data_IF_096133203451
#
_entry.id   IF_096133203451
#
_cell.length_a   1.000
_cell.length_b   1.000
_cell.length_c   1.000
_cell.angle_alpha   90.00
_cell.angle_beta   90.00
_cell.angle_gamma   90.00
#
_symmetry.space_group_name_H-M   'P 1'
#
loop_
_entity.id
_entity.type
_entity.pdbx_description
1 polymer ?
#
# COMPACT_ATOMS: atom_id res chain seq x y z
N UNK A 1 -28.30 21.20 -15.68
CA UNK A 1 -27.27 20.79 -16.37
C UNK A 1 -27.29 19.40 -17.86
N UNK A 2 -26.44 19.39 -18.35
CA UNK A 2 -26.10 18.69 -19.62
C UNK A 2 -26.46 17.02 -18.80
N UNK A 3 -26.80 16.54 -19.83
CA UNK A 3 -26.98 14.61 -19.28
C UNK A 3 -25.75 14.51 -19.12
N UNK A 4 -24.22 14.88 -19.30
CA UNK A 4 -22.57 14.79 -19.48
C UNK A 4 -22.25 14.88 -17.90
N UNK A 5 -22.56 16.33 -17.64
CA UNK A 5 -22.30 17.08 -16.41
C UNK A 5 -23.02 16.24 -15.29
N UNK A 6 -24.43 15.99 -15.61
CA UNK A 6 -24.91 14.31 -14.90
C UNK A 6 -24.56 13.03 -14.22
N UNK A 7 -24.09 12.67 -15.47
CA UNK A 7 -23.04 11.63 -15.44
C UNK A 7 -21.98 11.78 -14.60
N UNK A 8 -20.86 12.89 -15.00
CA UNK A 8 -19.55 13.33 -13.83
C UNK A 8 -20.42 13.46 -12.75
N UNK A 9 -21.00 13.61 -12.29
CA UNK A 9 -21.60 14.49 -11.11
C UNK A 9 -21.52 13.30 -10.23
N UNK A 10 -22.80 12.53 -11.04
CA UNK A 10 -23.57 11.38 -9.76
C UNK A 10 -22.43 10.09 -10.06
N UNK A 11 -21.37 10.12 -10.99
CA UNK A 11 -20.25 8.98 -10.56
C UNK A 11 -18.85 9.58 -10.03
N UNK A 12 -18.79 10.57 -9.71
CA UNK A 12 -17.59 11.25 -8.56
C UNK A 12 -18.48 11.16 -7.22
N UNK A 13 -19.78 11.30 -6.91
CA UNK A 13 -20.54 11.35 -5.72
C UNK A 13 -20.17 9.46 -4.82
N UNK A 14 -19.07 9.33 -5.04
CA UNK A 14 -18.89 8.02 -4.34
C UNK A 14 -18.66 7.87 -2.95
N UNK A 15 -18.79 6.53 -2.31
CA UNK A 15 -19.53 6.73 -0.81
C UNK A 15 -17.66 6.00 -0.67
N UNK A 16 -17.74 6.85 0.26
CA UNK A 16 -16.33 6.69 1.46
C UNK A 16 -16.03 5.43 1.70
N UNK A 17 -15.31 4.37 1.67
CA UNK A 17 -15.37 3.12 2.79
C UNK A 17 -14.22 3.55 3.90
N UNK A 18 -13.82 4.67 4.44
CA UNK A 18 -13.37 5.25 5.40
C UNK A 18 -14.56 5.80 6.51
N UNK A 19 -15.58 5.93 5.97
CA UNK A 19 -16.74 6.85 6.53
C UNK A 19 -17.62 6.06 6.58
N UNK A 20 -17.97 4.71 6.22
CA UNK A 20 -18.97 3.42 6.72
C UNK A 20 -18.66 2.99 7.86
N UNK A 21 -20.03 3.13 8.79
CA UNK A 21 -20.12 2.79 10.49
C UNK A 21 -20.01 4.28 10.84
N UNK A 22 -20.15 5.21 10.39
CA UNK A 22 -19.75 6.55 11.02
C UNK A 22 -21.15 7.34 10.76
N UNK A 23 -21.77 8.43 11.39
CA UNK A 23 -22.66 9.07 11.65
C UNK A 23 -21.88 10.49 10.63
N UNK A 24 -23.06 11.33 9.82
CA UNK A 24 -22.82 12.59 8.94
C UNK A 24 -23.41 13.27 10.17
N UNK A 25 -22.57 14.15 10.83
CA UNK A 25 -23.40 15.41 11.85
C UNK A 25 -23.43 17.03 11.33
N UNK A 26 -23.46 16.92 9.16
CA UNK A 26 -23.84 17.95 8.45
C UNK A 26 -24.88 18.77 9.17
N UNK A 27 -25.90 17.41 9.41
CA UNK A 27 -27.55 18.12 9.31
C UNK A 27 -27.90 18.53 10.53
N UNK A 28 -28.84 18.91 11.20
CA UNK A 28 -29.76 18.30 12.62
C UNK A 28 -29.62 17.94 13.49
N UNK A 29 -29.41 16.58 12.84
CA UNK A 29 -30.04 14.75 13.40
C UNK A 29 -28.20 14.07 12.54
N UNK A 30 -28.13 13.70 13.60
CA UNK A 30 -26.79 12.45 13.10
C UNK A 30 -27.81 11.44 12.90
N UNK A 31 -27.40 11.06 11.30
CA UNK A 31 -27.34 10.15 10.35
C UNK A 31 -26.30 9.51 9.83
N UNK A 32 -26.65 7.85 9.76
CA UNK A 32 -25.58 7.00 9.81
C UNK A 32 -25.28 7.48 8.09
N UNK A 33 -23.78 7.68 8.00
CA UNK A 33 -23.04 8.36 6.49
C UNK A 33 -23.30 7.52 5.40
N UNK A 34 -23.61 5.79 5.43
CA UNK A 34 -24.36 5.42 4.27
C UNK A 34 -25.72 5.74 3.59
N UNK A 35 -26.54 6.31 4.65
CA UNK A 35 -27.71 6.54 4.56
C UNK A 35 -28.02 8.26 4.21
N UNK A 36 -27.13 9.22 4.39
CA UNK A 36 -26.73 10.39 4.18
C UNK A 36 -26.59 10.84 2.60
N UNK A 37 -24.61 9.60 2.47
CA UNK A 37 -25.00 9.50 1.17
C UNK A 37 -25.94 8.81 -0.03
N UNK A 38 -26.48 8.06 0.33
CA UNK A 38 -28.11 7.40 -0.33
C UNK A 38 -28.78 8.50 -0.63
N UNK A 39 -29.30 8.81 0.27
CA UNK A 39 -30.09 10.22 0.11
C UNK A 39 -29.61 11.36 -0.96
N UNK A 40 -28.08 11.78 -0.83
CA UNK A 40 -27.80 12.82 -1.57
C UNK A 40 -28.17 12.90 -3.04
N UNK A 41 -27.31 10.70 -3.60
CA UNK A 41 -27.32 10.83 -4.70
C UNK A 41 -28.35 10.38 -5.33
N UNK A 42 -29.22 9.67 -4.46
CA UNK A 42 -30.85 9.51 -5.19
C UNK A 42 -31.26 11.02 -5.47
N UNK A 43 -31.51 12.03 -4.47
CA UNK A 43 -31.73 13.60 -4.57
C UNK A 43 -31.29 14.05 -6.04
N UNK A 44 -30.00 13.86 -5.98
CA UNK A 44 -28.81 14.20 -7.12
C UNK A 44 -29.83 13.55 -8.96
N UNK A 45 -29.93 12.04 -8.39
CA UNK A 45 -30.46 11.51 -9.97
C UNK A 45 -31.73 12.05 -10.21
N UNK A 46 -32.69 11.69 -9.22
CA UNK A 46 -34.03 12.53 -9.45
C UNK A 46 -34.76 14.00 -10.00
N UNK A 47 -33.54 14.71 -9.38
CA UNK A 47 -33.36 16.13 -9.77
C UNK A 47 -33.10 16.62 -11.34
N UNK A 48 -32.27 15.47 -11.68
CA UNK A 48 -32.02 16.10 -13.23
C UNK A 48 -32.61 14.01 -14.04
N UNK A 49 -33.53 13.80 -13.73
CA UNK A 49 -33.93 12.68 -14.26
C UNK A 49 -32.96 11.91 -14.91
N UNK A 50 -32.28 11.45 -14.03
CA UNK A 50 -30.81 10.42 -14.26
C UNK A 50 -31.14 9.02 -14.88
N UNK A 51 -31.30 8.40 -15.49
CA UNK A 51 -31.61 7.25 -16.10
C UNK A 51 -31.60 5.91 -15.03
N UNK A 52 -32.21 4.71 -14.46
CA UNK A 52 -31.86 3.69 -13.75
C UNK A 52 -31.22 3.05 -14.36
N UNK A 53 -30.67 2.88 -15.72
CA UNK A 53 -29.26 2.34 -15.86
C UNK A 53 -28.01 2.49 -15.31
N UNK A 54 -28.04 4.05 -14.73
CA UNK A 54 -26.86 4.50 -13.68
C UNK A 54 -26.63 3.69 -12.25
N UNK A 55 -28.05 3.25 -11.96
CA UNK A 55 -27.76 2.55 -10.61
C UNK A 55 -27.14 1.18 -10.48
N UNK A 56 -26.61 0.44 -11.60
CA UNK A 56 -26.22 -0.30 -11.83
C UNK A 56 -24.74 0.02 -11.43
N UNK A 57 -24.38 1.04 -12.37
CA UNK A 57 -22.81 1.74 -12.57
C UNK A 57 -22.60 2.26 -10.90
N UNK A 58 -23.26 2.84 -9.70
CA UNK A 58 -22.73 3.37 -8.80
C UNK A 58 -23.16 1.98 -8.21
N UNK A 59 -23.84 1.50 -7.87
CA UNK A 59 -24.11 -0.14 -7.07
C UNK A 59 -22.78 -0.71 -7.15
N UNK A 60 -22.25 -0.54 -8.46
CA UNK A 60 -21.04 -1.73 -8.72
C UNK A 60 -19.51 -1.37 -7.99
N UNK A 61 -19.85 -0.04 -8.03
CA UNK A 61 -18.96 0.88 -7.10
C UNK A 61 -18.88 1.00 -6.08
N UNK A 62 -19.46 0.67 -5.35
CA UNK A 62 -20.05 0.67 -3.42
C UNK A 62 -18.92 -0.17 -3.28
N UNK A 63 -18.60 0.32 -1.96
CA UNK A 63 -17.73 -0.53 -0.87
C UNK A 63 -18.47 -1.65 -0.54
N UNK A 64 -17.43 -2.86 -0.77
CA UNK A 64 -17.98 -4.52 -0.70
C UNK A 64 -19.00 -4.44 0.76
N UNK A 65 -18.77 -4.18 2.16
CA UNK A 65 -19.31 -4.31 3.26
C UNK A 65 -20.73 -3.62 2.75
N UNK A 66 -21.07 -2.45 2.18
CA UNK A 66 -22.54 -2.08 2.14
C UNK A 66 -23.00 -3.01 0.89
N UNK A 67 -22.39 -3.11 -0.35
CA UNK A 67 -22.68 -3.67 -1.50
C UNK A 67 -22.81 -4.86 -1.42
N UNK A 68 -22.65 -5.47 0.05
CA UNK A 68 -23.53 -7.26 0.23
C UNK A 68 -24.61 -7.28 0.77
N UNK A 69 -24.97 -6.10 1.80
CA UNK A 69 -26.10 -6.13 2.19
C UNK A 69 -27.37 -4.97 1.62
N UNK A 70 -26.68 -4.06 0.52
CA UNK A 70 -27.97 -3.47 -0.81
C UNK A 70 -28.44 -4.40 -1.72
N UNK A 71 -28.54 -5.69 -1.93
CA UNK A 71 -28.84 -6.10 -2.67
C UNK A 71 -28.29 -5.99 -4.35
N UNK A 72 -29.26 -6.17 -5.27
CA UNK A 72 -29.11 -5.81 -6.57
C UNK A 72 -29.82 -4.62 -6.99
N UNK A 73 -30.02 -3.37 -6.87
CA UNK A 73 -30.95 -2.52 -6.87
C UNK A 73 -31.14 -1.94 -8.53
N UNK A 74 -32.16 -1.88 -9.19
CA UNK A 74 -32.14 -1.37 -10.90
C UNK A 74 -33.05 -0.02 -10.94
N UNK A 75 -33.58 0.47 -9.93
CA UNK A 75 -33.88 2.13 -9.69
C UNK A 75 -33.54 2.65 -8.56
N UNK A 76 -33.64 4.07 -8.43
CA UNK A 76 -32.81 4.75 -7.73
C UNK A 76 -33.84 4.66 -6.68
N UNK A 77 -34.82 4.23 -6.82
CA UNK A 77 -36.01 4.21 -5.37
C UNK A 77 -35.28 2.97 -4.87
N UNK A 78 -35.16 1.84 -5.31
CA UNK A 78 -35.10 0.78 -4.89
C UNK A 78 -33.69 0.31 -4.04
N UNK A 79 -32.09 1.61 -4.77
CA UNK A 79 -31.17 1.48 -4.50
C UNK A 79 -31.26 2.41 -2.81
N UNK A 80 -32.17 3.40 -2.69
CA UNK A 80 -32.41 4.15 -1.79
C UNK A 80 -32.72 3.18 -0.63
N UNK A 81 -34.01 2.35 -0.36
CA UNK A 81 -34.60 1.49 0.44
C UNK A 81 -33.61 0.40 0.40
N UNK A 82 -32.94 0.10 -0.48
CA UNK A 82 -31.81 -1.05 -0.13
C UNK A 82 -31.03 -0.77 0.78
N UNK A 83 -30.32 0.44 0.72
CA UNK A 83 -29.37 1.11 1.40
C UNK A 83 -29.57 1.88 2.83
N UNK A 84 -30.73 2.17 2.93
CA UNK A 84 -31.75 2.65 4.10
C UNK A 84 -31.57 1.28 4.85
N UNK A 85 -32.69 0.48 4.59
CA UNK A 85 -32.51 -0.99 5.22
C UNK A 85 -30.99 -1.93 5.90
N UNK A 86 -29.86 -1.23 5.56
CA UNK A 86 -28.77 -1.92 5.80
C UNK A 86 -28.60 -1.18 7.43
N UNK A 87 -28.81 -2.41 8.59
CA UNK A 87 -28.85 -2.55 9.69
C UNK A 87 -26.79 -1.70 10.12
N UNK A 88 -26.96 -0.64 10.81
CA UNK A 88 -25.59 -0.10 11.38
C UNK A 88 -24.63 -0.54 11.86
N UNK A 89 -25.16 -1.37 13.22
CA UNK A 89 -24.44 -3.07 13.66
C UNK A 89 -24.03 -3.86 12.83
N UNK A 90 -24.69 -4.41 11.74
CA UNK A 90 -24.25 -5.38 10.86
C UNK A 90 -23.19 -4.79 9.82
N UNK A 91 -23.27 -3.67 9.48
CA UNK A 91 -22.52 -2.40 8.72
C UNK A 91 -20.74 -2.78 9.10
N UNK A 92 -21.13 -1.94 10.26
CA UNK A 92 -19.97 -1.66 11.47
C UNK A 92 -19.48 -3.52 11.61
N UNK A 93 -19.77 -4.75 11.60
CA UNK A 93 -18.99 -5.82 11.57
C UNK A 93 -18.43 -5.95 10.59
N UNK A 94 -19.32 -5.96 8.97
CA UNK A 94 -18.69 -6.20 8.11
C UNK A 94 -17.39 -5.30 7.81
N UNK A 95 -18.07 -4.21 7.85
CA UNK A 95 -16.44 -3.05 7.66
C UNK A 95 -15.38 -3.36 8.43
N UNK A 96 -15.25 -3.55 9.40
CA UNK A 96 -14.14 -4.38 10.35
C UNK A 96 -13.42 -5.57 9.94
N UNK A 97 -14.42 -6.51 9.36
CA UNK A 97 -14.36 -7.80 9.19
C UNK A 97 -12.88 -8.00 7.65
N UNK A 98 -14.36 -6.58 6.43
CA UNK A 98 -13.63 -6.45 5.37
C UNK A 98 -12.09 -5.59 5.80
N UNK A 99 -11.94 -4.48 6.67
CA UNK A 99 -10.64 -3.88 6.80
C UNK A 99 -9.64 -4.96 7.38
N UNK A 100 -10.17 -6.34 8.24
CA UNK A 100 -9.43 -7.28 8.83
C UNK A 100 -8.76 -8.46 7.19
N UNK A 101 -9.70 -8.83 6.34
CA UNK A 101 -9.43 -9.80 5.12
C UNK A 101 -8.50 -8.84 4.33
N UNK A 102 -8.56 -7.42 4.22
CA UNK A 102 -7.93 -6.55 3.19
C UNK A 102 -6.53 -6.64 3.60
N UNK A 103 -6.24 -6.39 5.17
CA UNK A 103 -5.03 -6.27 5.97
C UNK A 103 -3.90 -7.96 5.76
N UNK A 104 -4.98 -9.57 6.23
CA UNK A 104 -4.52 -10.40 5.68
C UNK A 104 -3.99 -10.94 4.29
N UNK A 105 -4.32 -9.95 3.20
CA UNK A 105 -4.17 -9.99 1.88
C UNK A 105 -2.91 -9.13 1.57
N UNK A 106 -3.30 -8.09 2.14
CA UNK A 106 -2.26 -6.91 2.19
C UNK A 106 -0.59 -7.68 2.29
N UNK A 107 -0.64 -8.63 3.80
CA UNK A 107 -0.23 -8.93 4.23
C UNK A 107 0.68 -10.40 3.75
N UNK A 108 -0.54 -11.16 3.29
CA UNK A 108 -0.48 -12.42 2.66
C UNK A 108 0.77 -12.20 0.98
N UNK A 109 0.06 -11.44 0.26
CA UNK A 109 0.84 -10.85 -0.60
C UNK A 109 2.19 -10.29 -0.92
N UNK A 110 2.21 -9.55 0.56
CA UNK A 110 3.96 -9.23 0.75
C UNK A 110 4.55 -10.52 0.79
N UNK A 111 3.95 -12.12 1.90
CA UNK A 111 5.17 -12.75 2.04
C UNK A 111 5.43 -13.83 0.71
N UNK A 112 4.51 -14.03 -0.23
CA UNK A 112 3.92 -14.62 -1.46
C UNK A 112 5.43 -13.76 -2.15
N UNK A 113 5.57 -12.64 -2.32
CA UNK A 113 6.61 -11.53 -3.03
C UNK A 113 7.48 -11.73 -2.44
N UNK A 114 7.83 -12.25 -1.07
CA UNK A 114 8.83 -12.60 -0.35
C UNK A 114 9.61 -14.01 -0.91
N UNK A 115 8.74 -14.59 -0.75
CA UNK A 115 9.03 -16.68 -1.13
C UNK A 115 9.94 -16.43 -2.46
N UNK A 116 9.09 -15.59 -3.47
CA UNK A 116 9.33 -15.78 -4.91
C UNK A 116 10.29 -15.20 -4.66
N UNK A 117 11.14 -14.07 -4.26
CA UNK A 117 12.20 -13.68 -4.11
C UNK A 117 13.11 -14.79 -4.31
N UNK A 118 13.77 -15.30 -2.86
CA UNK A 118 14.47 -16.06 -2.26
C UNK A 118 14.25 -17.52 -3.20
N UNK A 119 13.17 -17.98 -4.06
CA UNK A 119 13.35 -19.15 -4.44
C UNK A 119 14.00 -18.80 -6.11
N UNK A 120 13.80 -17.17 -6.18
CA UNK A 120 14.30 -16.61 -7.54
C UNK A 120 15.90 -16.77 -7.49
N UNK A 121 16.31 -16.43 -6.43
CA UNK A 121 17.55 -16.27 -5.72
C UNK A 121 18.56 -17.97 -5.77
N UNK A 122 17.78 -18.88 -5.30
CA UNK A 122 18.16 -20.06 -4.93
C UNK A 122 18.54 -20.83 -6.17
N UNK A 123 17.19 -20.41 -7.50
CA UNK A 123 17.74 -21.15 -8.66
C UNK A 123 18.77 -20.51 -9.67
N UNK A 124 19.30 -18.91 -8.89
CA UNK A 124 20.28 -18.20 -9.54
C UNK A 124 21.60 -18.85 -9.00
N UNK A 125 21.78 -19.31 -7.68
CA UNK A 125 22.85 -19.90 -6.71
C UNK A 125 23.25 -21.41 -7.64
N UNK A 126 22.50 -22.23 -7.60
CA UNK A 126 22.24 -23.30 -8.33
C UNK A 126 23.15 -23.18 -9.80
N UNK A 127 22.41 -22.21 -10.47
CA UNK A 127 23.26 -22.03 -12.17
C UNK A 127 24.26 -21.13 -11.53
N UNK A 128 24.72 -20.76 -10.72
CA UNK A 128 26.48 -20.44 -10.60
C UNK A 128 27.42 -21.29 -10.16
N UNK A 129 26.61 -22.48 -9.47
CA UNK A 129 27.32 -23.65 -8.75
C UNK A 129 27.63 -24.11 -10.35
N UNK A 130 26.49 -24.61 -10.86
CA UNK A 130 26.76 -25.40 -12.20
C UNK A 130 27.91 -24.66 -13.17
N UNK A 131 27.89 -23.43 -13.15
CA UNK A 131 28.72 -22.52 -14.02
C UNK A 131 29.99 -22.42 -13.25
N UNK A 132 30.36 -22.48 -12.07
CA UNK A 132 31.58 -22.79 -11.57
C UNK A 132 31.90 -24.73 -11.44
N UNK A 133 31.17 -25.35 -11.21
CA UNK A 133 31.73 -26.68 -11.89
C UNK A 133 32.49 -26.90 -12.87
N UNK A 134 31.56 -26.41 -13.86
CA UNK A 134 31.83 -26.42 -15.92
C UNK A 134 33.44 -25.85 -15.85
N UNK A 135 33.85 -24.87 -14.95
CA UNK A 135 34.79 -24.17 -15.30
C UNK A 135 36.11 -24.96 -14.91
N UNK A 136 35.67 -25.39 -14.22
CA UNK A 136 37.16 -26.17 -13.43
C UNK A 136 37.40 -27.98 -13.91
N UNK A 137 37.08 -28.12 -15.26
CA UNK A 137 37.54 -28.92 -15.73
C UNK A 137 39.07 -29.02 -16.57
N UNK A 138 39.70 -27.91 -16.59
CA UNK A 138 41.40 -27.63 -17.08
C UNK A 138 42.28 -27.37 -15.75
N UNK A 139 42.46 -28.48 -14.73
CA UNK A 139 43.35 -28.67 -14.21
C UNK A 139 44.23 -30.22 -14.61
N UNK A 140 44.92 -29.61 -15.71
CA UNK A 140 46.16 -30.40 -15.81
C UNK A 140 46.64 -31.72 -14.81
N UNK A 141 46.69 -32.35 -15.41
CA UNK A 141 47.07 -33.82 -14.22
C UNK A 141 48.57 -33.49 -14.33
N UNK A 142 49.47 -33.30 -13.20
CA UNK A 142 50.87 -33.24 -13.31
C UNK A 142 51.60 -34.46 -12.72
N UNK A 143 52.20 -35.28 -13.26
CA UNK A 143 52.95 -36.39 -12.61
C UNK A 143 54.06 -36.06 -13.62
N UNK A 144 55.67 -36.75 -13.31
CA UNK A 144 55.98 -37.40 -11.85
C UNK A 144 57.27 -36.82 -11.62
N UNK A 145 57.69 -37.68 -10.11
CA UNK A 145 58.87 -36.70 -9.63
C UNK A 145 60.52 -37.91 -10.58
N UNK A 146 61.33 -37.12 -9.98
CA UNK A 146 62.87 -37.61 -10.07
C UNK A 146 63.23 -37.20 -8.93
N UNK A 147 64.01 -38.30 -8.19
CA UNK A 147 64.74 -37.67 -6.48
C UNK A 147 66.44 -37.44 -6.77
N UNK A 148 66.77 -36.98 -5.31
CA UNK A 148 68.17 -37.07 -5.50
C UNK A 148 69.41 -35.77 -5.41
N UNK A 149 69.94 -35.00 -4.75
CA UNK A 149 70.81 -35.36 -3.76
C UNK A 149 70.70 -34.49 -2.39
N UNK A 150 71.35 -35.12 -1.54
CA UNK A 150 71.88 -33.99 -0.06
C UNK A 150 73.14 -33.61 -0.53
N UNK A 151 73.88 -32.89 0.69
CA UNK A 151 73.07 -32.32 1.95
C UNK A 151 73.53 -30.25 1.99
N UNK A 152 73.58 -29.98 2.59
CA UNK A 152 73.86 -28.31 3.24
C UNK A 152 74.84 -27.34 3.01
N UNK A 153 74.13 -26.06 3.07
CA UNK A 153 75.42 -25.05 3.71
C UNK A 153 74.43 -23.79 4.36
N UNK A 154 74.68 -23.78 5.08
CA UNK A 154 74.50 -22.63 6.66
C UNK A 154 75.53 -21.22 6.08
N UNK A 155 74.41 -19.88 6.55
CA UNK A 155 75.30 -18.30 5.86
C UNK A 155 74.11 -17.29 6.10
N UNK A 156 74.57 -16.31 7.17
CA UNK A 156 74.07 -15.15 7.36
C UNK A 156 74.66 -14.03 6.21
N UNK A 157 73.30 -13.23 6.21
CA UNK A 157 73.15 -11.76 5.92
C UNK A 157 74.01 -11.15 5.00
N UNK A 158 74.30 -9.68 4.62
CA UNK A 158 72.99 -9.01 5.08
C UNK A 158 72.83 -8.14 3.24
N UNK A 159 71.97 -6.97 3.57
CA UNK A 159 71.38 -6.21 2.14
C UNK A 159 72.65 -5.02 1.88
N UNK A 160 72.70 -4.63 0.92
CA UNK A 160 72.75 -3.21 0.68
C UNK A 160 71.90 -2.64 -0.37
N UNK A 161 71.37 -0.97 -0.05
CA UNK A 161 70.34 -0.91 -0.82
C UNK A 161 70.85 0.62 -2.28
N UNK A 162 70.24 0.16 -3.65
CA UNK A 162 70.84 0.56 -4.40
C UNK A 162 69.39 1.77 -5.05
N UNK A 163 69.78 2.82 -4.68
CA UNK A 163 68.80 3.65 -5.60
C UNK A 163 68.71 4.04 -6.77
N UNK A 164 67.68 4.48 -7.97
CA UNK A 164 67.57 4.88 -9.13
C UNK A 164 66.09 4.90 -9.92
N UNK A 165 65.74 6.43 -9.70
CA UNK A 165 64.44 6.10 -10.83
C UNK A 165 65.21 6.76 -12.19
N UNK A 166 64.61 6.66 -13.26
CA UNK A 166 63.72 7.69 -13.78
C UNK A 166 62.66 7.25 -14.87
N UNK A 167 61.67 7.74 -14.57
CA UNK A 167 60.55 8.02 -15.12
C UNK A 167 59.96 7.75 -16.73
N UNK A 168 58.86 7.35 -16.88
CA UNK A 168 57.46 7.76 -17.78
C UNK A 168 57.82 6.23 -18.64
N UNK A 169 57.40 5.27 -18.76
CA UNK A 169 56.42 4.79 -19.94
C UNK A 169 55.33 4.92 -19.68
N UNK A 170 54.30 5.16 -20.47
CA UNK A 170 53.00 5.61 -20.75
C UNK A 170 52.02 4.43 -20.60
N UNK A 171 51.56 3.70 -19.12
CA UNK A 171 50.72 2.91 -19.23
C UNK A 171 49.25 3.50 -19.52
N UNK A 172 48.45 2.66 -20.07
CA UNK A 172 46.92 2.68 -20.11
C UNK A 172 46.56 3.13 -18.41
N UNK A 173 45.97 3.40 -18.13
CA UNK A 173 45.16 3.76 -16.75
C UNK A 173 43.79 3.11 -16.77
N UNK A 174 44.35 1.55 -16.54
CA UNK A 174 43.20 0.49 -15.95
C UNK A 174 42.08 1.18 -14.21
N UNK A 175 41.33 1.59 -14.47
CA UNK A 175 41.15 1.95 -12.76
C UNK A 175 40.96 0.83 -11.84
N UNK A 176 41.41 0.73 -10.49
CA UNK A 176 41.53 -0.20 -9.65
C UNK A 176 40.27 -0.32 -9.19
N UNK A 177 40.03 -1.63 -9.07
CA UNK A 177 39.06 -2.39 -8.17
C UNK A 177 37.99 -1.66 -8.63
N UNK A 178 36.72 -1.89 -9.60
CA UNK A 178 35.23 -2.19 -8.92
C UNK A 178 35.13 -2.91 -7.75
N UNK A 179 34.91 -2.20 -6.49
CA UNK A 179 34.49 -3.27 -4.87
C UNK A 179 33.34 -3.58 -5.33
N UNK A 180 32.91 -5.26 -5.87
CA UNK A 180 32.46 -5.84 -5.78
C UNK A 180 30.75 -5.49 -4.64
N UNK A 181 30.21 -4.67 -4.46
CA UNK A 181 29.27 -4.88 -4.14
C UNK A 181 27.78 -5.70 -3.70
N UNK A 182 28.13 -6.57 -2.11
CA UNK A 182 27.24 -7.49 -2.01
C UNK A 182 26.40 -7.30 -2.58
N UNK A 183 25.19 -8.64 -3.34
CA UNK A 183 23.90 -8.61 -3.66
C UNK A 183 22.91 -7.83 -2.26
N UNK A 184 22.32 -7.40 -3.26
CA UNK A 184 21.45 -6.64 -2.14
C UNK A 184 20.27 -7.50 -1.43
N UNK A 185 20.49 -7.56 -0.19
CA UNK A 185 19.34 -8.49 0.57
C UNK A 185 18.13 -7.52 0.84
N UNK A 186 17.01 -8.49 0.63
CA UNK A 186 15.82 -7.46 1.45
C UNK A 186 15.76 -6.89 2.63
N UNK A 187 16.13 -5.20 2.41
CA UNK A 187 16.68 -4.52 3.55
C UNK A 187 15.20 -4.30 4.20
N UNK A 188 15.13 -5.66 5.39
CA UNK A 188 14.40 -5.09 6.38
C UNK A 188 14.17 -3.49 6.99
N UNK A 189 13.17 -3.01 7.12
CA UNK A 189 13.46 -1.78 7.71
C UNK A 189 14.26 -1.47 8.92
N UNK A 190 15.63 -0.69 9.10
CA UNK A 190 16.12 -1.23 9.73
C UNK A 190 15.51 -0.99 11.38
N UNK A 191 15.86 -1.41 12.43
CA UNK A 191 14.98 -1.59 13.66
C UNK A 191 14.45 0.01 14.22
N UNK A 192 15.49 0.69 13.69
CA UNK A 192 14.98 2.23 14.19
C UNK A 192 14.04 3.18 13.00
N UNK A 193 13.78 2.38 11.89
CA UNK A 193 12.92 2.78 10.68
C UNK A 193 11.49 2.36 11.68
N UNK A 194 11.02 1.17 12.22
CA UNK A 194 9.66 1.01 12.56
C UNK A 194 10.07 1.47 13.83
N UNK A 195 10.88 1.52 15.12
CA UNK A 195 10.27 2.61 16.31
C UNK A 195 9.88 4.14 15.49
N UNK A 196 10.56 4.44 15.08
CA UNK A 196 10.59 6.21 14.30
C UNK A 196 9.12 5.96 13.92
N UNK A 197 8.40 5.48 12.97
CA UNK A 197 7.36 5.12 12.70
C UNK A 197 6.08 5.56 13.73
N UNK A 198 6.56 4.32 14.85
CA UNK A 198 5.58 4.43 16.16
C UNK A 198 5.84 5.58 16.85
N UNK A 199 6.90 6.34 17.14
CA UNK A 199 7.13 7.68 17.55
C UNK A 199 6.04 8.39 16.50
N UNK A 200 6.34 8.48 15.67
CA UNK A 200 5.64 9.63 14.78
C UNK A 200 4.04 9.09 14.83
N UNK A 201 3.64 8.34 15.06
CA UNK A 201 2.30 7.79 15.38
C UNK A 201 1.79 8.01 16.55
N UNK A 202 2.30 7.68 17.48
CA UNK A 202 1.96 8.29 19.43
C UNK A 202 2.13 9.79 19.41
N UNK A 203 3.07 10.25 18.52
CA UNK A 203 3.17 11.73 18.96
C UNK A 203 2.41 13.01 18.34
N UNK A 204 1.95 12.21 17.14
CA UNK A 204 1.40 13.47 15.94
C UNK A 204 -0.32 14.52 16.87
N UNK A 205 -0.01 15.40 16.27
CA UNK A 205 -0.87 16.67 16.67
C UNK A 205 -1.99 16.68 16.35
N UNK A 206 -2.85 16.89 16.48
CA UNK A 206 -4.14 17.01 16.12
C UNK A 206 -4.69 17.68 15.22
N UNK A 207 -4.96 17.36 13.89
CA UNK A 207 -5.13 18.39 12.71
C UNK A 207 -6.43 18.65 12.57
N UNK A 208 -6.54 19.69 12.20
CA UNK A 208 -7.97 20.61 12.06
C UNK A 208 -8.48 20.55 10.81
N UNK A 209 -9.86 20.70 11.00
CA UNK A 209 -10.20 20.69 9.55
C UNK A 209 -9.97 22.27 9.21
N UNK A 210 -10.42 22.48 7.86
CA UNK A 210 -10.47 24.04 7.27
C UNK A 210 -12.03 24.89 7.67
N UNK A 211 -11.63 24.96 8.79
CA UNK A 211 -12.60 26.21 9.71
C UNK A 211 -12.06 27.10 10.14
N UNK A 212 -13.12 28.47 10.34
CA UNK A 212 -12.32 29.53 11.20
C UNK A 212 -11.88 28.61 12.55
N UNK A 213 -12.71 27.75 13.09
CA UNK A 213 -12.22 27.55 14.55
C UNK A 213 -10.97 27.05 14.53
N UNK A 214 -10.84 25.67 13.17
CA UNK A 214 -9.55 24.88 13.05
C UNK A 214 -8.75 25.89 12.78
N UNK A 215 -8.54 27.17 12.53
CA UNK A 215 -7.47 28.21 11.80
C UNK A 215 -6.46 29.11 13.37
N UNK A 216 -8.47 29.00 14.37
CA UNK A 216 -7.85 29.27 15.70
C UNK A 216 -7.29 28.64 16.68
N UNK A 217 -7.49 26.67 16.70
CA UNK A 217 -6.58 26.10 16.85
C UNK A 217 -5.39 25.84 16.50
N UNK A 218 -4.89 25.55 15.23
CA UNK A 218 -3.64 25.79 14.79
C UNK A 218 -3.16 27.04 15.33
N UNK A 219 -3.37 28.26 14.81
CA UNK A 219 -2.20 29.31 15.78
C UNK A 219 -2.38 28.72 17.19
N UNK A 220 -3.15 28.41 17.93
CA UNK A 220 -2.59 28.57 19.41
C UNK A 220 -1.60 26.30 19.13
N UNK A 221 -1.94 25.78 18.78
CA UNK A 221 -0.76 24.98 18.32
C UNK A 221 0.84 25.05 17.83
N UNK A 222 0.28 26.33 17.07
CA UNK A 222 2.08 26.67 17.10
C UNK A 222 2.62 27.51 17.62
N UNK A 223 2.00 28.48 18.57
CA UNK A 223 2.53 28.95 20.04
C UNK A 223 2.54 27.98 20.93
N UNK A 224 2.16 27.28 21.32
CA UNK A 224 2.66 26.09 22.13
C UNK A 224 3.78 25.32 21.78
N UNK A 225 4.20 24.99 20.51
CA UNK A 225 5.06 24.07 20.14
C UNK A 225 5.82 24.86 19.77
N UNK A 226 5.85 25.87 19.78
CA UNK A 226 7.09 27.37 19.15
C UNK A 226 8.03 27.77 20.83
N UNK A 227 6.85 27.72 21.87
CA UNK A 227 7.10 27.90 23.36
C UNK A 227 8.17 26.48 24.39
N UNK A 228 7.08 25.10 23.32
CA UNK A 228 7.79 23.91 23.66
C UNK A 228 9.02 23.87 23.02
N UNK A 229 9.16 24.42 22.25
CA UNK A 229 10.48 24.02 21.18
C UNK A 229 11.51 24.92 20.49
N UNK A 230 11.78 25.94 21.12
CA UNK A 230 12.42 27.34 20.96
C UNK A 230 13.71 26.55 19.64
N UNK A 231 13.77 27.14 18.69
CA UNK A 231 14.91 26.78 17.73
C UNK A 231 14.55 25.41 17.58
N UNK A 232 14.34 24.72 17.18
CA UNK A 232 14.17 23.49 17.37
C UNK A 232 14.20 23.01 16.07
N UNK A 233 14.23 22.05 15.36
CA UNK A 233 13.72 21.38 14.05
C UNK A 233 12.15 20.40 14.28
N UNK A 234 11.68 20.34 13.68
CA UNK A 234 10.16 19.14 13.69
C UNK A 234 10.87 17.74 13.22
N UNK A 235 10.87 16.63 14.25
CA UNK A 235 11.00 15.57 14.33
C UNK A 235 10.04 14.72 14.86
N UNK A 236 10.07 13.11 14.63
CA UNK A 236 9.34 12.62 15.35
C UNK A 236 8.61 12.65 16.80
N UNK A 237 10.02 12.83 17.02
CA UNK A 237 9.72 13.47 18.89
C UNK A 237 9.31 15.10 18.89
N UNK A 238 9.14 15.86 17.91
CA UNK A 238 8.58 17.11 17.94
C UNK A 238 7.76 17.65 16.64
N UNK A 239 6.67 16.94 16.42
CA UNK A 239 6.08 17.18 15.40
C UNK A 239 5.23 18.37 15.03
N UNK A 240 5.40 19.10 14.05
CA UNK A 240 4.85 20.14 13.83
C UNK A 240 3.24 20.28 13.22
N UNK A 241 2.75 21.07 13.89
CA UNK A 241 1.25 21.46 13.40
C UNK A 241 0.91 21.67 12.03
N UNK A 242 -0.25 20.81 11.57
CA UNK A 242 -0.34 21.25 10.13
C UNK A 242 -1.50 22.18 9.91
N UNK A 243 -1.37 23.31 8.50
CA UNK A 243 -1.59 24.02 8.13
C UNK A 243 -3.57 23.22 7.69
N UNK A 244 -4.45 23.84 7.98
CA UNK A 244 -5.94 23.53 8.07
C UNK A 244 -6.09 23.56 6.16
N UNK A 245 -7.07 22.35 5.72
CA UNK A 245 -7.09 22.27 4.53
C UNK A 245 -6.03 21.71 4.13
N UNK A 246 -4.72 21.70 4.68
CA UNK A 246 -4.13 20.44 3.69
C UNK A 246 -3.98 19.34 4.06
N UNK A 247 -3.47 18.04 3.42
CA UNK A 247 -3.92 16.52 3.58
C UNK A 247 -2.75 16.39 4.98
N UNK A 248 -3.35 15.08 5.93
CA UNK A 248 -2.48 14.64 7.22
C UNK A 248 -1.38 14.02 6.30
N UNK A 249 0.02 14.29 6.96
CA UNK A 249 1.29 13.92 6.72
C UNK A 249 1.37 11.96 6.56
N UNK A 250 2.23 12.19 5.67
CA UNK A 250 2.13 10.29 4.86
C UNK A 250 1.01 10.08 3.93
N UNK A 251 0.40 11.23 3.50
CA UNK A 251 -0.85 10.23 2.52
C UNK A 251 -0.54 10.18 1.08
N UNK A 252 1.01 11.02 1.31
CA UNK A 252 1.52 11.47 -0.58
C UNK A 252 1.49 12.40 -0.80
N UNK A 253 1.06 13.43 0.26
CA UNK A 253 1.08 14.74 -0.20
C UNK A 253 2.52 15.73 -1.10
N UNK A 254 2.71 16.53 -1.69
CA UNK A 254 3.63 17.41 -1.60
C UNK A 254 3.76 17.95 -0.53
N UNK A 255 5.30 18.01 -0.05
CA UNK A 255 5.64 18.78 0.88
C UNK A 255 5.62 20.05 0.71
N UNK A 256 5.27 20.66 -0.27
CA UNK A 256 5.44 21.91 -0.26
C UNK A 256 4.33 22.45 -0.19
N UNK A 257 3.26 22.10 -0.46
CA UNK A 257 1.81 22.75 -0.59
C UNK A 257 0.47 22.31 0.21
N UNK A 258 0.97 20.68 1.25
CA UNK A 258 0.35 19.93 1.99
C UNK A 258 -0.79 19.04 1.21
N UNK A 259 -0.90 19.49 -0.32
CA UNK A 259 -2.05 18.74 -1.22
C UNK A 259 -1.68 17.53 -1.93
N UNK A 260 -2.46 16.82 -1.96
CA UNK A 260 -2.23 15.19 -2.67
C UNK A 260 -2.33 15.48 -4.11
N UNK A 261 -1.75 14.28 -5.02
CA UNK A 261 -2.06 14.36 -6.26
C UNK A 261 -1.56 14.84 -7.34
N UNK A 262 0.14 15.41 -6.62
CA UNK A 262 1.24 15.93 -7.47
C UNK A 262 2.54 15.91 -6.56
N UNK A 263 4.01 15.72 -6.95
CA UNK A 263 4.89 15.94 -6.19
C UNK A 263 5.64 17.30 -6.25
N UNK A 264 6.47 17.40 -5.57
CA UNK A 264 6.87 18.64 -5.37
C UNK A 264 7.65 19.63 -6.52
N UNK A 265 8.41 19.04 -7.25
CA UNK A 265 8.92 19.06 -8.85
C UNK A 265 7.90 19.21 -9.87
N UNK A 266 6.43 19.28 -9.71
CA UNK A 266 5.37 19.43 -10.32
C UNK A 266 4.42 20.34 -9.58
N UNK A 267 4.99 21.33 -8.52
CA UNK A 267 3.92 21.93 -7.54
C UNK A 267 3.55 23.08 -8.02
N UNK A 268 2.68 24.38 -8.54
CA UNK A 268 2.81 25.06 -8.74
C UNK A 268 1.81 25.91 -8.08
N UNK A 269 1.84 25.47 -6.66
CA UNK A 269 1.36 25.94 -5.58
C UNK A 269 1.96 27.49 -5.52
N UNK A 270 1.20 29.06 -5.59
CA UNK A 270 1.75 30.30 -4.78
C UNK A 270 1.51 30.37 -3.66
N UNK A 271 0.71 29.20 -2.91
CA UNK A 271 0.43 29.33 -1.43
C UNK A 271 1.29 27.69 -0.87
N UNK A 272 2.61 27.85 -0.32
CA UNK A 272 3.44 27.30 0.23
C UNK A 272 3.04 27.02 1.87
N UNK A 273 3.25 25.68 2.34
CA UNK A 273 3.02 25.62 3.89
C UNK A 273 4.22 25.99 4.34
N UNK A 274 4.01 26.63 5.78
CA UNK A 274 5.03 26.57 6.46
C UNK A 274 6.48 26.47 6.14
N UNK A 275 7.73 26.77 6.26
CA UNK A 275 9.19 26.05 6.18
C UNK A 275 9.34 24.55 7.28
N UNK A 276 9.20 24.90 8.90
CA UNK A 276 8.84 24.06 9.55
C UNK A 276 8.00 23.06 9.14
N UNK A 277 6.59 23.15 8.57
CA UNK A 277 5.60 22.10 8.27
C UNK A 277 6.08 21.68 7.01
N UNK A 278 6.75 22.09 5.70
CA UNK A 278 7.66 21.75 5.10
C UNK A 278 8.31 20.56 5.24
N UNK A 279 9.48 20.90 6.40
CA UNK A 279 10.24 20.30 7.36
C UNK A 279 9.88 19.06 7.64
N UNK A 280 8.55 19.00 8.65
CA UNK A 280 7.95 17.95 9.28
C UNK A 280 7.67 17.08 8.00
N UNK A 281 6.62 17.27 7.26
CA UNK A 281 6.52 16.51 6.37
C UNK A 281 7.22 15.68 5.47
N UNK A 282 8.91 16.21 5.39
CA UNK A 282 9.44 16.00 4.61
C UNK A 282 10.32 14.61 5.57
N UNK A 283 10.24 14.74 6.94
CA UNK A 283 10.79 13.91 8.07
C UNK A 283 9.65 12.66 7.90
N UNK A 284 8.21 12.99 7.61
CA UNK A 284 6.91 12.12 8.17
C UNK A 284 6.85 11.08 6.71
N UNK A 285 7.75 11.81 5.70
CA UNK A 285 6.77 11.17 4.43
C UNK A 285 8.76 9.94 4.63
N UNK A 286 9.96 10.71 4.95
CA UNK A 286 11.03 9.97 4.79
C UNK A 286 10.29 8.97 5.97
N UNK A 287 10.23 9.03 7.16
CA UNK A 287 9.97 6.96 8.00
C UNK A 287 8.97 6.35 7.20
N UNK A 288 7.69 7.10 6.75
CA UNK A 288 6.94 6.41 6.03
C UNK A 288 7.50 5.34 4.86
N UNK A 289 8.79 6.24 4.14
CA UNK A 289 8.88 5.47 3.18
C UNK A 289 9.92 4.57 3.39
N UNK A 290 10.89 4.78 4.69
CA UNK A 290 11.99 3.96 4.82
C UNK A 290 11.41 3.12 5.39
N UNK A 291 10.40 2.85 6.88
CA UNK A 291 9.75 1.81 7.00
C UNK A 291 8.69 1.00 6.19
N UNK A 292 8.40 1.36 5.24
CA UNK A 292 7.96 0.74 4.11
C UNK A 292 8.58 0.20 3.22
N UNK A 293 8.31 -1.52 2.79
CA UNK A 293 9.64 -2.41 2.20
C UNK A 293 9.78 -1.79 0.86
N UNK A 294 10.97 -1.11 0.77
CA UNK A 294 11.59 -1.18 -0.17
C UNK A 294 11.82 -1.70 -1.35
N UNK A 295 10.69 -1.34 -2.72
CA UNK A 295 10.58 -2.08 -4.05
C UNK A 295 11.72 -2.00 -4.52
N UNK A 296 11.99 -3.13 -4.91
CA UNK A 296 13.46 -3.51 -5.96
C UNK A 296 13.39 -2.58 -7.25
N UNK A 297 14.45 -1.58 -7.59
CA UNK A 297 14.13 -1.34 -8.71
C UNK A 297 13.76 -1.94 -9.74
N UNK A 298 12.63 -1.46 -10.89
CA UNK A 298 11.92 -1.75 -11.73
C UNK A 298 12.93 -2.41 -12.64
N UNK A 299 12.67 -3.70 -13.25
CA UNK A 299 13.50 -4.06 -14.03
C UNK A 299 12.97 -3.36 -15.34
N UNK A 300 14.21 -3.01 -16.32
CA UNK A 300 13.52 -2.80 -17.44
C UNK A 300 12.91 -4.17 -18.20
N UNK A 301 11.77 -3.66 -19.14
CA UNK A 301 11.20 -4.29 -19.78
C UNK A 301 12.28 -5.17 -20.78
N UNK A 302 12.59 -6.49 -20.62
CA UNK A 302 12.78 -7.28 -21.94
C UNK A 302 11.56 -7.40 -22.56
N UNK A 303 11.94 -7.73 -23.71
CA UNK A 303 10.80 -8.08 -25.34
C UNK A 303 10.98 -9.65 -25.10
N UNK A 304 9.27 -9.75 -24.30
CA UNK A 304 8.67 -11.21 -24.34
C UNK A 304 8.01 -11.64 -25.46
N UNK A 305 8.79 -11.89 -26.72
CA UNK A 305 8.36 -13.22 -27.79
C UNK A 305 7.10 -13.94 -26.89
N UNK A 306 6.04 -13.87 -27.45
CA UNK A 306 4.90 -15.00 -27.23
C UNK A 306 5.10 -15.88 -28.14
N UNK A 307 5.33 -17.41 -27.31
CA UNK A 307 5.41 -18.63 -28.31
C UNK A 307 3.49 -19.28 -27.99
N UNK A 308 2.68 -19.16 -29.02
CA UNK A 308 1.66 -19.64 -29.14
C UNK A 308 1.94 -21.27 -28.80
N UNK A 309 1.50 -21.94 -27.73
CA UNK A 309 1.27 -22.82 -26.99
C UNK A 309 -0.65 -23.21 -27.47
N UNK A 310 -0.71 -24.10 -28.37
CA UNK A 310 -2.02 -24.41 -28.78
C UNK A 310 -2.89 -25.37 -27.26
N UNK A 311 -3.99 -25.10 -27.41
CA UNK A 311 -4.32 -25.12 -25.79
C UNK A 311 -5.63 -26.18 -26.65
N UNK A 312 -5.09 -27.65 -25.95
CA UNK A 312 -6.84 -28.58 -26.60
C UNK A 312 -6.85 -29.13 -25.48
N UNK A 313 -8.48 -29.42 -25.08
CA UNK A 313 -9.17 -29.77 -23.98
C UNK A 313 -10.00 -29.62 -23.29
N UNK A 314 -11.47 -29.37 -23.75
CA UNK A 314 -12.48 -29.84 -22.80
C UNK A 314 -12.70 -29.33 -21.25
N UNK A 315 -13.96 -27.67 -21.26
CA UNK A 315 -14.14 -27.95 -19.70
C UNK A 315 -14.46 -28.82 -18.96
N UNK A 316 -14.61 -29.65 -17.93
CA UNK A 316 -15.25 -30.44 -17.35
C UNK A 316 -16.30 -29.80 -16.45
N UNK A 317 -17.48 -30.13 -16.84
CA UNK A 317 -18.69 -29.59 -16.04
C UNK A 317 -19.00 -30.53 -14.52
N UNK A 318 -18.46 -29.82 -13.53
CA UNK A 318 -18.97 -30.69 -12.02
C UNK A 318 -20.45 -30.58 -11.77
N UNK A 319 -21.00 -31.75 -12.00
CA UNK A 319 -22.52 -31.80 -12.07
C UNK A 319 -22.89 -31.30 -10.63
N UNK A 320 -23.42 -30.43 -9.65
CA UNK A 320 -23.89 -30.22 -8.86
C UNK A 320 -24.95 -31.54 -8.25
N UNK A 321 -25.27 -32.43 -7.49
CA UNK A 321 -25.98 -32.82 -6.58
C UNK A 321 -26.61 -32.26 -5.78
N UNK A 322 -28.30 -31.92 -5.99
CA UNK A 322 -29.17 -31.47 -5.70
C UNK A 322 -29.41 -32.49 -3.94
N UNK A 323 -29.73 -31.55 -2.65
CA UNK A 323 -29.90 -32.46 -1.52
C UNK A 323 -30.99 -33.12 -0.85
N UNK A 324 -31.39 -33.60 -0.21
CA UNK A 324 -32.69 -34.48 -0.53
C UNK A 324 -33.98 -34.21 0.12
N UNK A 325 -34.90 -34.37 -0.71
CA UNK A 325 -36.57 -33.84 -0.41
C UNK A 325 -36.97 -34.40 0.40
N UNK A 326 -37.63 -33.58 1.77
CA UNK A 326 -38.08 -34.05 2.48
C UNK A 326 -39.84 -34.66 2.27
N UNK A 327 -39.76 -35.50 2.26
CA UNK A 327 -41.69 -35.74 2.06
C UNK A 327 -42.45 -35.18 3.02
N UNK A 328 -43.68 -35.40 2.64
CA UNK A 328 -45.06 -34.59 3.51
C UNK A 328 -45.95 -36.04 3.88
N UNK A 329 -45.98 -36.37 5.33
CA UNK A 329 -47.01 -37.13 5.73
C UNK A 329 -47.21 -36.65 7.01
N UNK A 330 -48.55 -35.75 7.11
CA UNK A 330 -49.91 -36.11 7.56
C UNK A 330 -49.95 -36.93 8.99
N UNK A 331 -50.60 -35.64 9.69
CA UNK A 331 -51.32 -35.66 11.13
C UNK A 331 -51.78 -34.40 11.48
N UNK A 332 -52.78 -34.56 10.96
CA UNK A 332 -54.30 -33.28 11.64
C UNK A 332 -54.68 -33.79 12.69
N UNK A 333 -55.45 -32.52 13.20
CA UNK A 333 -56.30 -33.05 14.54
C UNK A 333 -57.26 -31.25 14.17
N UNK A 334 -58.48 -31.63 14.45
CA UNK A 334 -58.87 -30.23 14.20
C UNK A 334 -59.84 -30.05 15.65
N UNK A 335 -60.80 -28.76 15.67
CA UNK A 335 -61.44 -27.90 16.70
C UNK A 335 -60.65 -26.63 17.20
N UNK A 336 -61.12 -25.26 16.89
CA UNK A 336 -62.17 -25.05 16.86
C UNK A 336 -62.84 -24.80 18.58
N UNK A 337 -62.98 -23.74 18.96
CA UNK A 337 -63.92 -23.47 20.10
C UNK A 337 -63.40 -21.37 20.46
N UNK A 338 -64.58 -20.69 19.79
CA UNK A 338 -64.86 -19.52 20.40
C UNK A 338 -64.16 -18.56 21.63
N UNK A 339 -64.48 -16.75 20.38
CA UNK A 339 -65.26 -16.09 21.36
C UNK A 339 -64.68 -16.01 22.95
N UNK A 340 -64.07 -14.79 23.41
CA UNK A 340 -64.89 -14.12 24.92
C UNK A 340 -63.75 -13.24 25.88
N UNK A 341 -64.28 -12.16 25.67
CA UNK A 341 -63.61 -11.41 26.66
C UNK A 341 -62.02 -11.52 27.14
N UNK A 342 -61.51 -9.87 27.67
CA UNK A 342 -62.39 -9.08 28.03
C UNK A 342 -61.81 -7.55 27.59
#
# INVERSE_FOLDING_TARGET
MDAEAVTVRLTTMKCDPALLGTYDTSGLEEVPYHIAWAREICRVAMLHDAPDSMVVTIHSALPRPLKRHSGNPKTWHELLTNVEGVPMTTLVDDVNDWKAINELRHNNDATVAALQRNATLENSVASLQHSMQSLQLNRSPAPSALPVNRFPFSGNQPIPAGRGIPQSARAPSMNPATLTQPPALPILPAPDAVARLTALRTNILVHHPDSEPGHIAYKTQITEWTQKNPNATPDETKPYPLTPGTAPVGSRECHRCGITGHHGYACSSIAPVPPLETRWRRVAGEIHRDASPRRPPNPRPTDVRFMDTQWTGQPVYVAYQAPPSWSTEAGGYIEEWQQGNE
#
